data_IF_877869181174
#
_entry.id   IF_877869181174
#
_cell.length_a   1.000
_cell.length_b   1.000
_cell.length_c   1.000
_cell.angle_alpha   90.00
_cell.angle_beta   90.00
_cell.angle_gamma   90.00
#
_symmetry.space_group_name_H-M   'P 1'
#
loop_
_entity.id
_entity.type
_entity.pdbx_description
1 polymer ?
#
# COMPACT_ATOMS: atom_id res chain seq x y z
N UNK A 1 44.09 64.98 44.56
CA UNK A 1 44.91 63.92 43.71
C UNK A 1 44.96 62.23 44.51
N UNK A 2 45.26 61.92 45.57
CA UNK A 2 45.56 61.02 46.76
C UNK A 2 44.57 60.76 46.56
N UNK A 3 43.62 61.55 47.72
CA UNK A 3 42.16 61.25 48.27
C UNK A 3 41.25 60.83 46.96
N UNK A 4 41.36 61.39 46.34
CA UNK A 4 40.59 61.17 44.71
C UNK A 4 40.67 59.71 44.07
N UNK A 5 42.25 59.50 44.07
CA UNK A 5 42.53 58.03 43.76
C UNK A 5 42.03 57.28 44.43
N UNK A 6 42.28 57.06 45.70
CA UNK A 6 41.53 56.03 46.95
C UNK A 6 40.21 55.91 46.49
N UNK A 7 38.99 57.24 46.30
CA UNK A 7 37.53 56.58 46.16
C UNK A 7 37.69 56.23 44.78
N UNK A 8 38.23 56.44 43.53
CA UNK A 8 38.24 55.42 42.13
C UNK A 8 38.25 54.31 42.54
N UNK A 9 39.81 54.05 43.20
CA UNK A 9 40.09 52.30 43.61
C UNK A 9 39.09 51.92 44.63
N UNK A 10 38.32 52.12 45.44
CA UNK A 10 37.12 52.03 46.25
C UNK A 10 36.20 51.49 45.25
N UNK A 11 35.71 52.81 44.46
CA UNK A 11 34.46 52.42 43.32
C UNK A 11 34.75 51.26 42.54
N UNK A 12 36.01 51.29 42.07
CA UNK A 12 36.30 50.11 41.08
C UNK A 12 36.46 48.49 41.65
N UNK A 13 36.93 48.43 43.23
CA UNK A 13 36.81 47.39 43.74
C UNK A 13 35.75 46.83 43.79
N UNK A 14 34.22 47.72 44.46
CA UNK A 14 32.98 47.75 44.52
C UNK A 14 31.86 47.32 43.25
N UNK A 15 32.68 47.93 42.10
CA UNK A 15 32.40 47.69 40.86
C UNK A 15 32.68 45.97 40.27
N UNK A 16 33.85 45.52 40.87
CA UNK A 16 34.35 44.21 40.39
C UNK A 16 33.65 42.92 41.14
N UNK A 17 33.74 43.49 42.52
CA UNK A 17 32.78 42.55 43.37
C UNK A 17 31.52 42.00 42.89
N UNK A 18 30.75 43.29 42.47
CA UNK A 18 29.13 43.40 41.96
C UNK A 18 29.46 42.22 40.75
N UNK A 19 29.72 42.65 39.69
CA UNK A 19 29.93 42.11 38.48
C UNK A 19 30.61 40.29 38.79
N UNK A 20 31.49 40.08 39.42
CA UNK A 20 31.84 38.91 40.40
C UNK A 20 30.57 37.90 40.28
N UNK A 21 29.85 38.96 41.29
CA UNK A 21 28.34 38.35 42.01
C UNK A 21 27.50 37.45 41.20
N UNK A 22 27.17 38.99 40.55
CA UNK A 22 26.41 38.86 38.91
C UNK A 22 26.94 37.46 38.09
N UNK A 23 28.06 37.46 37.97
CA UNK A 23 28.52 36.01 36.88
C UNK A 23 28.82 34.65 37.58
N UNK A 24 28.69 34.85 39.04
CA UNK A 24 28.65 33.21 39.34
C UNK A 24 27.14 32.84 39.68
N UNK A 25 26.10 34.06 39.64
CA UNK A 25 24.78 33.93 39.62
C UNK A 25 24.37 33.09 38.74
N UNK A 26 24.61 33.90 37.51
CA UNK A 26 24.37 33.37 36.14
C UNK A 26 24.61 32.08 35.75
N UNK A 27 26.36 31.54 36.29
CA UNK A 27 26.81 30.54 36.28
C UNK A 27 25.75 29.37 36.56
N UNK A 28 25.30 29.86 38.05
CA UNK A 28 24.46 28.82 38.31
C UNK A 28 23.00 28.92 38.33
N UNK A 29 22.95 29.89 37.87
CA UNK A 29 21.42 29.79 36.89
C UNK A 29 21.44 28.83 35.44
N UNK A 30 22.99 28.75 35.07
CA UNK A 30 23.24 28.10 33.35
C UNK A 30 23.17 26.37 33.85
N UNK A 31 23.59 26.86 34.99
CA UNK A 31 23.90 24.76 35.74
C UNK A 31 22.66 24.22 35.68
N UNK A 32 21.80 24.98 36.06
CA UNK A 32 20.20 24.62 36.69
C UNK A 32 19.40 24.10 35.56
N UNK A 33 19.52 24.82 34.63
CA UNK A 33 18.90 24.88 33.44
C UNK A 33 19.51 23.92 32.56
N UNK A 34 21.04 23.83 32.40
CA UNK A 34 21.52 22.56 31.65
C UNK A 34 20.70 20.97 32.30
N UNK A 35 21.28 21.15 33.61
CA UNK A 35 20.56 19.98 34.43
C UNK A 35 18.91 19.38 34.05
N UNK A 36 18.31 20.71 34.35
CA UNK A 36 17.00 20.13 33.87
C UNK A 36 16.87 19.92 32.15
N UNK A 37 17.48 20.86 31.21
CA UNK A 37 17.33 20.05 29.58
C UNK A 37 18.27 19.07 29.99
N UNK A 38 18.96 18.20 30.66
CA UNK A 38 18.66 17.10 30.17
C UNK A 38 18.16 15.90 30.74
N UNK A 39 17.64 16.30 32.30
CA UNK A 39 16.22 15.61 32.44
C UNK A 39 15.24 15.33 31.46
N UNK A 40 14.91 16.50 30.80
CA UNK A 40 14.00 16.83 29.78
C UNK A 40 14.28 15.52 28.42
N UNK A 41 15.48 16.24 28.10
CA UNK A 41 15.89 15.27 27.02
C UNK A 41 15.90 14.01 27.31
N UNK A 42 16.17 12.85 28.26
CA UNK A 42 16.18 11.45 28.93
C UNK A 42 14.74 11.39 29.01
N UNK A 43 13.38 12.06 29.30
CA UNK A 43 12.25 11.25 29.45
C UNK A 43 11.88 11.71 28.05
N UNK A 44 12.42 12.71 26.89
CA UNK A 44 11.95 12.90 25.49
C UNK A 44 12.54 11.45 24.99
N UNK A 45 13.60 11.29 25.61
CA UNK A 45 14.55 9.98 24.39
C UNK A 45 13.66 8.54 25.02
N UNK A 46 12.80 8.28 26.27
CA UNK A 46 11.67 7.47 26.70
C UNK A 46 10.70 7.00 26.19
N UNK A 47 10.20 8.13 25.72
CA UNK A 47 9.43 8.55 25.10
C UNK A 47 9.09 8.28 23.31
N UNK A 48 10.46 8.37 22.75
CA UNK A 48 10.16 8.63 21.32
C UNK A 48 10.57 6.93 21.66
N UNK A 49 11.35 6.35 22.42
CA UNK A 49 11.98 4.64 22.08
C UNK A 49 10.55 3.93 22.40
N UNK A 50 9.55 4.13 23.36
CA UNK A 50 8.77 3.66 23.62
C UNK A 50 7.61 3.77 22.51
N UNK A 51 7.02 5.34 21.93
CA UNK A 51 6.47 5.11 20.75
C UNK A 51 6.84 4.70 19.66
N UNK A 52 8.23 4.36 18.66
CA UNK A 52 8.76 4.20 17.57
C UNK A 52 8.71 2.16 18.08
N UNK A 53 8.66 2.12 19.09
CA UNK A 53 8.31 0.54 19.43
C UNK A 53 6.89 -0.11 19.37
N UNK A 54 6.14 0.72 19.83
CA UNK A 54 4.55 0.51 19.43
C UNK A 54 4.24 0.62 17.80
N UNK A 55 4.97 2.14 17.63
CA UNK A 55 4.29 1.88 15.90
C UNK A 55 4.90 0.48 15.40
N UNK A 56 6.37 0.20 15.71
CA UNK A 56 6.58 -0.37 14.43
C UNK A 56 6.18 -1.71 14.98
N UNK A 57 5.45 -2.07 16.31
CA UNK A 57 4.39 -3.74 16.35
C UNK A 57 3.03 -3.75 15.62
N UNK A 58 2.58 -1.91 15.46
CA UNK A 58 1.35 -2.01 14.94
C UNK A 58 1.74 -2.69 13.29
N UNK A 59 2.98 -1.98 12.58
CA UNK A 59 3.50 -2.22 11.46
C UNK A 59 3.53 -3.59 10.83
N UNK A 60 4.02 -4.25 11.99
CA UNK A 60 4.50 -5.72 11.87
C UNK A 60 2.70 -6.44 11.61
N UNK A 61 2.24 -6.17 12.53
CA UNK A 61 0.68 -6.66 12.63
C UNK A 61 -0.13 -6.67 11.52
N UNK A 62 0.01 -5.63 11.56
CA UNK A 62 -0.56 -4.97 9.85
C UNK A 62 0.08 -5.83 8.86
N UNK A 63 1.65 -5.29 8.62
CA UNK A 63 2.12 -6.60 7.26
C UNK A 63 1.75 -7.57 7.31
N UNK A 64 1.81 -8.49 8.32
CA UNK A 64 1.13 -10.03 8.70
C UNK A 64 -0.24 -10.02 8.36
N UNK A 65 -0.76 -9.42 8.64
CA UNK A 65 -2.33 -9.26 8.38
C UNK A 65 -2.63 -9.09 6.98
N UNK A 66 -2.16 -8.49 6.01
CA UNK A 66 -2.57 -8.20 4.53
C UNK A 66 -1.43 -9.07 4.21
N UNK A 67 -0.59 -9.77 4.50
CA UNK A 67 0.25 -10.52 4.09
C UNK A 67 -0.85 -12.21 3.98
N UNK A 68 -1.30 -12.85 5.08
CA UNK A 68 -2.03 -13.83 5.24
C UNK A 68 -2.94 -13.63 3.94
N UNK A 69 -3.88 -12.53 4.20
CA UNK A 69 -5.14 -11.84 3.84
C UNK A 69 -5.04 -12.42 2.07
N UNK A 70 -4.03 -11.84 1.96
CA UNK A 70 -3.67 -11.62 0.70
C UNK A 70 -2.83 -12.75 -0.47
N UNK A 71 -2.53 -13.79 0.31
CA UNK A 71 -2.04 -15.27 0.28
C UNK A 71 -3.67 -16.34 0.02
N UNK A 72 -4.40 -16.24 1.57
CA UNK A 72 -5.61 -16.81 1.27
C UNK A 72 -6.69 -17.30 0.78
N UNK A 73 -6.74 -15.26 -0.05
CA UNK A 73 -7.31 -14.95 -1.26
C UNK A 73 -7.46 -15.34 -2.21
N UNK A 74 -5.51 -15.14 -2.70
CA UNK A 74 -5.11 -15.66 -3.70
C UNK A 74 -5.37 -16.90 -4.30
N UNK A 75 -5.20 -17.78 -2.95
CA UNK A 75 -5.18 -19.36 -2.75
C UNK A 75 -7.01 -19.85 -3.27
N UNK A 76 -7.95 -19.14 -2.31
CA UNK A 76 -8.92 -19.34 -2.75
C UNK A 76 -9.24 -19.12 -4.20
N UNK A 77 -8.87 -18.14 -5.01
CA UNK A 77 -9.12 -17.34 -6.27
C UNK A 77 -9.01 -18.98 -6.87
N UNK A 78 -7.44 -19.56 -6.71
CA UNK A 78 -6.60 -20.45 -7.76
C UNK A 78 -7.50 -21.92 -7.25
N UNK A 79 -7.86 -22.24 -6.23
CA UNK A 79 -8.67 -23.16 -6.23
C UNK A 79 -10.62 -23.52 -6.77
N UNK A 80 -10.60 -22.18 -7.17
CA UNK A 80 -12.11 -21.86 -7.27
C UNK A 80 -11.81 -22.36 -9.36
N UNK A 81 -10.61 -21.32 -9.78
CA UNK A 81 -10.06 -21.93 -11.22
C UNK A 81 -9.96 -22.95 -11.26
N UNK A 82 -8.84 -23.61 -10.40
CA UNK A 82 -8.89 -25.13 -10.30
C UNK A 82 -10.18 -26.30 -10.70
N UNK A 83 -10.82 -25.99 -9.89
CA UNK A 83 -12.74 -26.71 -9.72
C UNK A 83 -13.50 -26.32 -10.63
N UNK A 84 -13.63 -24.79 -10.79
CA UNK A 84 -14.19 -24.31 -12.15
C UNK A 84 -13.48 -24.25 -13.33
N UNK A 85 -13.16 -25.16 -14.08
CA UNK A 85 -12.69 -25.17 -14.87
C UNK A 85 -13.41 -23.76 -15.99
N UNK A 86 -12.53 -22.59 -16.73
CA UNK A 86 -13.43 -21.83 -17.24
C UNK A 86 -13.64 -22.76 -18.35
N UNK A 87 -15.53 -22.96 -18.35
CA UNK A 87 -15.77 -23.48 -19.55
C UNK A 87 -15.72 -22.40 -20.81
N UNK A 88 -14.14 -22.36 -21.30
CA UNK A 88 -14.05 -21.94 -22.92
C UNK A 88 -15.24 -23.53 -23.32
N UNK A 89 -16.61 -22.81 -23.52
CA UNK A 89 -17.41 -23.49 -24.56
C UNK A 89 -17.34 -23.34 -25.62
N UNK A 90 -16.56 -24.10 -26.11
CA UNK A 90 -16.16 -24.12 -27.75
C UNK A 90 -17.55 -24.22 -28.05
N UNK A 91 -17.89 -23.35 -29.32
CA UNK A 91 -19.29 -22.99 -29.66
C UNK A 91 -19.62 -24.21 -29.96
N UNK A 92 -20.66 -25.04 -29.90
CA UNK A 92 -21.04 -25.79 -30.62
C UNK A 92 -20.90 -25.65 -32.32
N UNK A 93 -20.70 -26.22 -33.21
CA UNK A 93 -20.43 -26.02 -34.49
C UNK A 93 -19.61 -24.92 -35.14
N UNK A 94 -19.00 -24.22 -34.38
CA UNK A 94 -18.23 -22.71 -34.43
C UNK A 94 -17.44 -22.99 -36.07
N UNK A 95 -16.71 -24.38 -36.37
CA UNK A 95 -16.04 -24.34 -37.57
C UNK A 95 -16.81 -23.97 -38.58
N UNK A 96 -17.78 -24.75 -38.76
CA UNK A 96 -19.03 -24.72 -39.92
C UNK A 96 -20.07 -23.11 -39.89
N UNK A 97 -20.09 -22.49 -38.93
CA UNK A 97 -20.13 -21.25 -38.37
C UNK A 97 -19.32 -20.36 -39.02
N UNK A 98 -18.01 -20.83 -38.99
CA UNK A 98 -16.90 -19.86 -39.97
C UNK A 98 -16.82 -20.14 -41.21
N UNK A 99 -17.07 -21.05 -41.73
CA UNK A 99 -17.15 -21.63 -43.19
C UNK A 99 -18.80 -21.02 -43.83
N UNK A 100 -19.60 -21.20 -42.85
CA UNK A 100 -20.85 -20.84 -43.89
C UNK A 100 -20.37 -19.05 -44.14
N UNK A 101 -20.54 -18.20 -43.03
CA UNK A 101 -19.62 -16.67 -43.28
C UNK A 101 -18.91 -16.54 -44.06
N UNK A 102 -17.88 -17.26 -44.23
CA UNK A 102 -16.69 -17.23 -45.44
C UNK A 102 -17.43 -17.15 -46.53
N UNK A 103 -18.21 -18.27 -46.91
CA UNK A 103 -19.43 -18.41 -48.24
C UNK A 103 -20.33 -17.29 -48.26
N UNK A 104 -20.92 -16.73 -47.58
CA UNK A 104 -21.79 -15.92 -47.63
C UNK A 104 -21.13 -14.43 -48.18
N UNK A 105 -19.64 -14.33 -47.23
CA UNK A 105 -19.01 -13.13 -47.57
C UNK A 105 -18.34 -13.04 -48.89
N UNK A 106 -17.78 -14.04 -49.76
CA UNK A 106 -17.56 -14.45 -50.75
C UNK A 106 -18.76 -14.39 -51.68
N UNK A 107 -19.99 -14.66 -51.15
CA UNK A 107 -21.23 -14.47 -52.34
C UNK A 107 -22.60 -13.55 -52.16
N UNK A 108 -21.78 -12.89 -52.33
CA UNK A 108 -22.97 -11.47 -51.36
C UNK A 108 -23.87 -11.43 -52.42
N UNK A 109 -24.26 -11.68 -53.98
CA UNK A 109 -25.12 -11.89 -54.67
C UNK A 109 -25.70 -13.35 -55.21
N UNK A 110 -25.03 -14.12 -54.63
CA UNK A 110 -25.09 -15.50 -54.96
C UNK A 110 -25.35 -16.53 -53.41
N UNK A 111 -25.97 -16.38 -52.82
CA UNK A 111 -26.23 -16.92 -51.51
C UNK A 111 -26.75 -18.22 -51.26
N UNK A 112 -27.45 -18.52 -52.66
CA UNK A 112 -28.24 -19.85 -52.48
C UNK A 112 -26.78 -21.36 -52.57
N UNK A 113 -25.62 -20.50 -53.05
CA UNK A 113 -24.48 -21.20 -53.42
C UNK A 113 -23.68 -21.52 -52.24
N UNK A 114 -24.41 -20.93 -50.77
CA UNK A 114 -23.66 -21.72 -49.66
C UNK A 114 -24.86 -22.66 -49.23
N UNK A 115 -26.18 -22.67 -49.85
CA UNK A 115 -27.09 -23.74 -49.62
C UNK A 115 -26.50 -24.86 -48.39
N UNK A 116 -25.65 -25.42 -48.96
CA UNK A 116 -25.10 -27.00 -48.84
C UNK A 116 -24.76 -26.53 -47.34
N UNK A 117 -23.65 -25.41 -47.21
CA UNK A 117 -22.78 -25.11 -45.79
C UNK A 117 -24.21 -25.01 -44.76
N UNK A 118 -25.06 -24.04 -45.13
CA UNK A 118 -25.72 -23.30 -44.48
C UNK A 118 -26.65 -24.60 -43.81
N UNK A 119 -27.22 -25.63 -44.67
CA UNK A 119 -28.02 -26.94 -44.27
C UNK A 119 -27.32 -28.22 -43.51
N UNK A 120 -25.70 -27.90 -43.50
CA UNK A 120 -24.76 -28.56 -41.99
C UNK A 120 -24.63 -27.94 -41.32
N UNK A 121 -24.76 -26.29 -41.37
CA UNK A 121 -24.08 -26.25 -39.88
C UNK A 121 -25.86 -26.34 -39.50
N UNK A 122 -27.25 -25.79 -39.64
CA UNK A 122 -28.62 -26.02 -39.06
C UNK A 122 -28.33 -27.52 -38.67
N UNK A 123 -27.88 -28.38 -39.60
CA UNK A 123 -28.26 -29.97 -38.99
C UNK A 123 -26.97 -30.24 -37.69
N UNK A 124 -25.66 -29.56 -37.64
CA UNK A 124 -24.97 -29.54 -36.67
C UNK A 124 -25.91 -28.84 -35.37
N UNK A 125 -26.75 -27.71 -35.35
CA UNK A 125 -26.75 -27.03 -34.55
C UNK A 125 -28.25 -27.98 -33.86
N UNK A 126 -29.16 -28.49 -34.94
CA UNK A 126 -30.37 -29.25 -33.95
C UNK A 126 -29.73 -30.31 -33.25
N UNK A 127 -28.60 -31.43 -33.90
CA UNK A 127 -28.10 -32.43 -33.26
C UNK A 127 -27.67 -31.91 -32.00
N UNK A 128 -27.02 -31.18 -31.70
CA UNK A 128 -26.21 -30.17 -30.33
C UNK A 128 -27.51 -30.19 -29.97
N UNK A 129 -28.67 -29.44 -30.00
CA UNK A 129 -29.54 -29.36 -29.30
C UNK A 129 -30.28 -30.16 -28.63
N UNK A 130 -30.59 -31.43 -29.80
CA UNK A 130 -31.18 -32.63 -29.14
C UNK A 130 -30.76 -33.62 -28.01
N UNK A 131 -29.09 -33.55 -28.41
CA UNK A 131 -27.93 -34.24 -27.72
C UNK A 131 -28.06 -33.24 -26.18
N UNK A 132 -27.98 -31.95 -25.55
CA UNK A 132 -28.33 -31.39 -25.08
C UNK A 132 -29.34 -31.37 -23.87
N UNK A 133 -30.48 -31.71 -24.31
CA UNK A 133 -32.10 -31.97 -24.12
C UNK A 133 -31.65 -33.72 -23.60
N UNK A 134 -30.78 -34.21 -23.83
CA UNK A 134 -30.97 -35.83 -23.58
C UNK A 134 -30.37 -36.09 -22.29
N UNK A 135 -29.30 -35.32 -22.38
CA UNK A 135 -27.93 -35.07 -21.18
C UNK A 135 -28.12 -34.68 -20.00
N UNK A 136 -29.40 -33.95 -19.93
CA UNK A 136 -30.12 -33.40 -18.44
C UNK A 136 -31.06 -33.86 -17.58
N UNK A 137 -31.27 -35.20 -17.49
CA UNK A 137 -31.66 -35.99 -17.06
C UNK A 137 -30.88 -36.65 -15.71
#
# INVERSE_FOLDING_TARGET
MEQERAAANDQLSRAIIRERASAEEERRNAQRLAKQLEEKEGDLKKQEAYYKEQVGRLEERSAQFYKVTTEEYQKAVSEVKAKFKQYKSHPFCADLQGEVLRCYQANPYQTLSCSVLARQYLQCVNNAKQSSLRKGG
#
